data_IF_279842183954
#
_entry.id   IF_279842183954
#
_cell.length_a   1.000
_cell.length_b   1.000
_cell.length_c   1.000
_cell.angle_alpha   90.00
_cell.angle_beta   90.00
_cell.angle_gamma   90.00
#
_symmetry.space_group_name_H-M   'P 1'
#
loop_
_entity.id
_entity.type
_entity.pdbx_description
1 polymer ?
#
# COMPACT_ATOMS: atom_id res chain seq x y z
N UNK A 1 -4.74 -8.24 -10.84
CA UNK A 1 -4.95 -7.23 -11.41
C UNK A 1 -3.83 -5.96 -10.62
N UNK A 2 -2.40 -5.16 -11.46
CA UNK A 2 -2.16 -4.46 -10.61
C UNK A 2 -2.41 -3.14 -10.88
N UNK A 3 -2.24 -1.97 -10.54
CA UNK A 3 -2.72 -0.55 -10.20
C UNK A 3 -1.76 -0.12 -11.52
N UNK A 4 -2.38 0.76 -12.46
CA UNK A 4 -1.77 1.61 -13.71
C UNK A 4 -2.27 3.23 -13.21
N UNK A 5 -1.06 4.04 -13.41
CA UNK A 5 -1.70 5.38 -13.53
C UNK A 5 -2.23 5.84 -14.52
N UNK A 6 -3.60 6.51 -14.61
CA UNK A 6 -4.42 6.93 -15.86
C UNK A 6 -3.86 7.44 -16.28
N UNK A 7 -4.12 7.77 -17.85
CA UNK A 7 -2.83 8.25 -18.78
C UNK A 7 -4.45 8.89 -19.95
N UNK A 8 -3.91 9.90 -20.41
CA UNK A 8 -4.79 10.85 -21.23
C UNK A 8 -5.90 11.98 -20.98
N UNK A 9 -6.03 12.86 -21.86
CA UNK A 9 -6.44 14.14 -21.50
C UNK A 9 -7.69 14.31 -20.56
N UNK A 10 -8.40 13.24 -21.19
CA UNK A 10 -10.17 13.38 -20.43
C UNK A 10 -9.94 11.92 -19.49
N UNK A 11 -8.99 11.60 -19.30
CA UNK A 11 -9.50 10.77 -18.10
C UNK A 11 -9.84 10.98 -16.40
N UNK A 12 -11.20 10.41 -16.60
CA UNK A 12 -12.05 11.08 -15.60
C UNK A 12 -11.07 10.91 -14.43
N UNK A 13 -10.19 9.42 -14.09
CA UNK A 13 -10.38 9.44 -12.86
C UNK A 13 -8.50 10.34 -12.73
N UNK A 14 -7.84 10.55 -14.04
CA UNK A 14 -6.97 11.34 -14.05
C UNK A 14 -7.30 12.66 -13.03
N UNK A 15 -8.49 13.25 -13.61
CA UNK A 15 -8.75 14.34 -13.56
C UNK A 15 -9.71 14.45 -11.89
N UNK A 16 -9.50 13.48 -11.39
CA UNK A 16 -9.88 13.39 -9.81
C UNK A 16 -11.54 13.87 -9.67
N UNK A 17 -12.46 13.66 -10.77
CA UNK A 17 -13.88 13.67 -10.56
C UNK A 17 -14.97 13.04 -9.18
N UNK A 18 -15.30 13.48 -8.93
CA UNK A 18 -16.59 12.85 -7.79
C UNK A 18 -16.90 11.55 -7.93
N UNK A 19 -16.91 10.65 -7.47
CA UNK A 19 -17.54 9.34 -7.39
C UNK A 19 -16.41 8.30 -8.41
N UNK A 20 -15.26 8.27 -9.23
CA UNK A 20 -14.48 7.62 -9.59
C UNK A 20 -13.83 7.10 -8.86
N UNK A 21 -12.83 5.92 -8.92
CA UNK A 21 -12.11 5.32 -8.38
C UNK A 21 -10.75 6.47 -7.51
N UNK A 22 -10.29 6.23 -6.05
CA UNK A 22 -9.29 6.79 -5.94
C UNK A 22 -7.78 6.67 -6.38
N UNK A 23 -6.89 7.32 -7.14
CA UNK A 23 -5.31 7.17 -6.84
C UNK A 23 -4.62 7.14 -5.96
N UNK A 24 -3.94 6.08 -5.71
CA UNK A 24 -2.80 5.89 -4.69
C UNK A 24 -2.08 6.95 -4.80
N UNK A 25 -1.66 7.66 -3.56
CA UNK A 25 -0.66 8.92 -3.34
C UNK A 25 -0.15 8.72 -2.00
N UNK A 26 1.05 9.59 -1.73
CA UNK A 26 1.87 9.02 -0.53
C UNK A 26 1.26 9.47 1.00
N UNK A 27 -0.19 10.36 0.60
CA UNK A 27 -0.84 10.67 1.78
C UNK A 27 -1.43 9.62 2.24
N UNK A 28 -1.89 8.15 1.69
CA UNK A 28 -2.29 6.81 1.74
C UNK A 28 -1.45 6.42 3.30
N UNK A 29 -0.02 6.82 2.94
CA UNK A 29 0.96 5.88 3.56
C UNK A 29 0.58 5.80 5.32
N UNK A 30 0.51 4.40 5.59
CA UNK A 30 0.26 4.05 6.90
C UNK A 30 1.26 4.53 8.19
N UNK A 31 1.00 5.05 9.53
CA UNK A 31 2.06 5.38 10.47
C UNK A 31 2.92 4.76 10.40
N UNK A 32 4.23 5.42 10.55
CA UNK A 32 5.49 4.62 10.38
C UNK A 32 5.68 3.89 11.97
N UNK A 33 5.39 4.59 12.99
CA UNK A 33 5.41 3.46 14.67
C UNK A 33 4.69 2.44 14.26
N UNK A 34 3.45 1.63 13.22
CA UNK A 34 2.85 1.03 13.15
C UNK A 34 2.59 0.01 11.75
N UNK A 35 3.49 0.90 10.75
CA UNK A 35 3.43 0.42 9.56
C UNK A 35 4.28 -0.94 9.35
N UNK A 36 3.81 -2.19 9.11
CA UNK A 36 4.28 -3.32 8.72
C UNK A 36 4.08 -4.31 10.15
N UNK A 37 3.50 -3.74 10.96
CA UNK A 37 2.61 -4.46 12.36
C UNK A 37 1.50 -5.46 11.90
N UNK A 38 1.29 -6.53 12.57
CA UNK A 38 0.33 -7.37 12.49
C UNK A 38 -0.45 -7.01 13.43
N UNK A 39 -2.13 -7.61 13.44
CA UNK A 39 -2.66 -7.70 14.62
C UNK A 39 -2.34 -7.80 15.55
N UNK A 40 -1.32 -8.87 15.86
CA UNK A 40 -0.79 -9.67 16.71
C UNK A 40 0.01 -8.65 17.71
N UNK A 41 0.61 -7.58 17.17
CA UNK A 41 1.46 -6.35 17.71
C UNK A 41 2.82 -6.80 17.36
N UNK A 42 3.09 -8.28 16.34
CA UNK A 42 4.49 -8.67 16.36
C UNK A 42 4.76 -7.51 14.89
N UNK A 43 6.10 -7.44 14.39
CA UNK A 43 5.72 -7.54 12.79
C UNK A 43 6.51 -9.10 12.29
N UNK A 44 6.27 -9.17 10.69
CA UNK A 44 6.03 -11.25 10.26
C UNK A 44 7.83 -10.33 9.91
N UNK A 45 8.17 -12.43 10.36
CA UNK A 45 9.77 -12.33 9.53
C UNK A 45 10.10 -13.33 8.60
N UNK A 46 10.29 -13.37 7.87
CA UNK A 46 9.96 -15.10 6.89
C UNK A 46 11.57 -15.70 7.66
N UNK A 47 11.39 -17.21 8.06
CA UNK A 47 12.66 -18.00 8.41
C UNK A 47 12.46 -18.99 7.92
N UNK A 48 13.71 -19.30 7.53
CA UNK A 48 14.05 -20.98 6.63
C UNK A 48 14.52 -21.74 7.43
N UNK A 49 15.20 -21.63 8.57
CA UNK A 49 16.51 -22.76 9.41
C UNK A 49 16.06 -22.07 10.89
N UNK A 50 16.73 -23.21 11.52
CA UNK A 50 16.35 -22.51 13.19
C UNK A 50 17.83 -21.68 13.44
N UNK A 51 19.08 -21.47 12.44
CA UNK A 51 19.91 -20.40 12.94
C UNK A 51 19.06 -18.89 12.65
N UNK A 52 17.66 -19.27 11.85
CA UNK A 52 17.61 -17.12 11.47
C UNK A 52 16.11 -17.38 12.94
N UNK A 53 16.48 -17.84 13.66
CA UNK A 53 15.53 -17.59 14.98
C UNK A 53 16.51 -17.28 16.18
N UNK A 54 17.38 -17.08 16.35
CA UNK A 54 18.59 -16.47 16.69
C UNK A 54 19.20 -15.17 16.74
#
# INVERSE_FOLDING_TARGET
KNWRKPRGIDNRVRRRFKGQMLMPNIGYGSNKKTKHMLPSGFRKFLVHNVKELE
#
